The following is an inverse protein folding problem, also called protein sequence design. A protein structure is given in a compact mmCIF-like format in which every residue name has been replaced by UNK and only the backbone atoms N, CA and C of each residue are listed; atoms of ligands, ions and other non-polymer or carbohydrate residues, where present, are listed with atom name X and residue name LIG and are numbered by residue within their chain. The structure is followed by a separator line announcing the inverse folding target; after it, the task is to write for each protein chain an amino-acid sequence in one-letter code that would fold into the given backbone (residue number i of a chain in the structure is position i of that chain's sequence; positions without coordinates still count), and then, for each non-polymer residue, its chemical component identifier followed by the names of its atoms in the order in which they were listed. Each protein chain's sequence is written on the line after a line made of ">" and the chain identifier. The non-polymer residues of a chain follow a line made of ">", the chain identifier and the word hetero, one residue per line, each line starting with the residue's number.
data_IF_053122863642
#
_entry.id   IF_053122863642
#
_cell.length_a   1.000
_cell.length_b   1.000
_cell.length_c   1.000
_cell.angle_alpha   90.00
_cell.angle_beta   90.00
_cell.angle_gamma   90.00
#
_symmetry.space_group_name_H-M   'P 1'
#
loop_
_entity.id
_entity.type
_entity.pdbx_description
1 polymer ?
#
# COMPACT_ATOMS: atom_id res chain seq x y z
N UNK A 1 -5.88 38.82 11.72
CA UNK A 1 -5.07 37.96 12.63
C UNK A 1 -6.06 36.85 12.46
N UNK A 2 -7.22 36.38 13.05
CA UNK A 2 -8.06 35.50 13.43
C UNK A 2 -8.48 34.49 12.10
N UNK A 3 -9.03 35.48 10.76
CA UNK A 3 -8.90 35.02 9.58
C UNK A 3 -7.52 33.86 8.79
N UNK A 4 -6.56 34.68 9.40
CA UNK A 4 -5.30 33.89 8.59
C UNK A 4 -4.74 32.40 9.60
N UNK A 5 -5.09 32.62 10.74
CA UNK A 5 -5.18 31.36 11.48
C UNK A 5 -6.16 30.19 11.09
N UNK A 6 -7.67 30.77 10.88
CA UNK A 6 -8.38 29.92 10.66
C UNK A 6 -7.94 29.31 8.88
N UNK A 7 -7.43 29.95 8.16
CA UNK A 7 -7.06 29.31 6.91
C UNK A 7 -6.01 28.70 6.74
N UNK A 8 -5.13 28.79 7.69
CA UNK A 8 -4.15 27.77 8.22
C UNK A 8 -4.55 26.65 8.75
N UNK A 9 -5.35 26.63 9.65
CA UNK A 9 -6.53 25.08 10.15
C UNK A 9 -7.16 24.60 8.91
N UNK A 10 -7.44 25.62 8.13
CA UNK A 10 -8.28 24.70 6.93
C UNK A 10 -7.58 23.49 5.92
N UNK A 11 -6.12 24.36 5.37
CA UNK A 11 -5.49 23.50 4.64
C UNK A 11 -4.74 22.33 5.36
N UNK A 12 -4.83 22.45 6.74
CA UNK A 12 -4.04 21.31 7.42
C UNK A 12 -4.84 19.93 7.31
N UNK A 13 -5.98 20.34 6.89
CA UNK A 13 -6.79 19.20 7.25
C UNK A 13 -6.85 18.26 5.62
N UNK A 14 -6.44 19.13 4.99
CA UNK A 14 -6.60 18.68 3.61
C UNK A 14 -5.46 17.44 2.96
N UNK A 15 -4.48 17.64 3.84
CA UNK A 15 -3.08 16.94 3.42
C UNK A 15 -3.24 15.43 4.13
N UNK A 16 -4.77 14.94 3.78
CA UNK A 16 -4.82 13.83 4.65
C UNK A 16 -5.06 12.80 3.63
N UNK A 17 -3.72 12.56 2.70
CA UNK A 17 -3.14 11.69 1.76
C UNK A 17 -2.88 10.08 2.48
N UNK A 18 -4.32 9.47 2.99
CA UNK A 18 -3.92 8.37 3.62
C UNK A 18 -3.62 7.40 2.91
N UNK A 19 -2.34 7.00 3.44
CA UNK A 19 -1.78 5.91 3.52
C UNK A 19 -2.39 4.75 2.10
N UNK A 20 -1.62 4.72 0.76
CA UNK A 20 -2.11 3.98 -0.14
C UNK A 20 -3.04 2.90 0.39
N UNK A 21 -4.22 2.68 0.12
CA UNK A 21 -5.58 1.89 0.70
C UNK A 21 -6.21 2.31 -0.51
N UNK A 22 -5.81 1.60 -1.82
CA UNK A 22 -6.52 0.99 -2.70
C UNK A 22 -8.10 0.74 -2.62
N UNK A 23 -9.21 1.46 -3.08
CA UNK A 23 -10.74 0.76 -3.36
C UNK A 23 -10.61 0.45 -4.11
N UNK A 24 -10.15 0.73 -5.86
CA UNK A 24 -10.23 0.18 -6.98
C UNK A 24 -9.02 0.06 -7.74
N UNK A 25 -8.73 -0.63 -8.65
CA UNK A 25 -7.43 -0.65 -9.41
C UNK A 25 -7.12 0.68 -10.00
N UNK A 26 -7.96 1.65 -10.34
CA UNK A 26 -7.57 2.86 -10.81
C UNK A 26 -6.79 4.00 -9.79
N UNK A 27 -6.95 3.71 -8.53
CA UNK A 27 -6.15 4.04 -7.09
C UNK A 27 -4.43 3.82 -7.50
N UNK A 28 -4.36 2.77 -8.46
CA UNK A 28 -3.43 2.50 -8.54
C UNK A 28 -2.65 3.22 -9.87
N UNK A 29 -1.28 3.26 -9.96
CA UNK A 29 -0.31 3.30 -10.95
C UNK A 29 -0.96 1.94 -12.04
N UNK A 30 -0.62 2.96 -13.42
CA UNK A 30 -0.77 1.82 -14.62
C UNK A 30 -0.42 0.53 -14.28
N UNK A 31 -1.12 -0.85 -14.74
CA UNK A 31 -0.27 -1.92 -14.55
C UNK A 31 -0.16 -2.79 -13.45
N UNK A 32 -0.51 -1.90 -11.80
CA UNK A 32 -0.63 -2.71 -10.83
C UNK A 32 -2.47 -2.20 -10.61
N UNK A 33 -2.64 -3.68 -9.51
CA UNK A 33 -3.86 -4.24 -9.44
C UNK A 33 -4.19 -3.44 -7.89
N UNK A 34 -5.71 -3.34 -7.60
CA UNK A 34 -5.72 -3.46 -5.82
C UNK A 34 -6.18 -4.63 -5.23
N UNK A 35 -5.12 -4.83 -4.55
CA UNK A 35 -5.69 -6.41 -3.51
C UNK A 35 -6.21 -5.86 -2.37
N UNK A 36 -7.06 -7.09 -1.97
CA UNK A 36 -7.99 -6.85 -0.63
C UNK A 36 -7.70 -8.18 -0.17
N UNK A 37 -7.45 -7.55 1.40
CA UNK A 37 -7.46 -8.82 2.34
C UNK A 37 -9.54 -8.96 2.12
N UNK A 38 -9.89 -10.64 2.13
CA UNK A 38 -11.34 -10.81 2.67
C UNK A 38 -12.22 -9.92 3.56
N UNK A 39 -13.09 -9.59 3.29
CA UNK A 39 -13.97 -8.55 4.22
C UNK A 39 -13.06 -7.15 3.74
N UNK A 40 -12.40 -6.66 3.84
CA UNK A 40 -11.87 -5.35 3.84
C UNK A 40 -12.33 -4.86 2.58
N UNK A 41 -12.82 -3.46 2.82
CA UNK A 41 -13.12 -2.55 1.59
C UNK A 41 -11.85 -1.79 0.67
N UNK A 42 -10.90 -1.77 1.75
CA UNK A 42 -9.72 -0.94 1.15
C UNK A 42 -8.80 -2.06 1.31
N UNK A 43 -7.48 -2.15 0.18
CA UNK A 43 -6.33 -2.62 -0.20
C UNK A 43 -5.07 -2.27 -0.57
N UNK A 44 -4.10 -3.29 -0.90
CA UNK A 44 -2.90 -2.50 -1.41
C UNK A 44 -2.88 -2.72 -3.11
N UNK A 45 -2.27 -1.09 -3.40
CA UNK A 45 -1.31 -1.63 -5.23
C UNK A 45 -0.08 -2.86 -5.26
N UNK A 46 -0.84 -3.90 -5.92
CA UNK A 46 0.37 -4.67 -6.47
C UNK A 46 0.47 -4.73 -7.77
N UNK A 47 1.65 -5.20 -7.92
CA UNK A 47 1.92 -5.14 -9.43
C UNK A 47 2.48 -3.80 -10.09
N UNK A 48 2.41 -3.81 -11.42
CA UNK A 48 3.23 -2.40 -11.98
C UNK A 48 4.83 -2.76 -12.15
N UNK A 49 5.17 -1.27 -12.49
CA UNK A 49 6.59 -1.16 -12.97
C UNK A 49 7.68 -1.08 -11.68
N UNK A 50 6.73 -0.92 -10.63
CA UNK A 50 7.68 -0.94 -9.24
C UNK A 50 6.98 -1.63 -7.88
N UNK A 51 6.88 -2.64 -7.98
CA UNK A 51 5.86 -3.35 -7.06
C UNK A 51 6.55 -3.35 -5.60
N UNK A 52 5.07 -3.10 -4.51
CA UNK A 52 5.48 -3.38 -3.30
C UNK A 52 6.50 -2.06 -2.57
N UNK A 53 6.98 -1.85 -1.52
CA UNK A 53 7.51 -0.47 -0.30
C UNK A 53 8.87 0.12 -1.42
N UNK A 54 9.84 -1.11 -1.60
CA UNK A 54 11.23 -0.88 -2.20
C UNK A 54 10.84 0.76 -2.93
N UNK A 55 10.05 1.26 -3.39
CA UNK A 55 10.33 2.42 -4.42
C UNK A 55 9.32 3.28 -3.73
N UNK A 56 8.52 3.09 -2.87
CA UNK A 56 7.43 3.89 -2.39
C UNK A 56 8.01 5.36 -1.80
N UNK A 57 7.82 6.38 -1.77
CA UNK A 57 8.01 7.88 -0.76
C UNK A 57 7.67 7.38 0.44
N UNK A 58 6.28 6.95 1.03
CA UNK A 58 5.64 6.76 2.14
C UNK A 58 4.97 5.22 2.19
N UNK A 59 5.96 4.10 2.10
CA UNK A 59 5.62 2.41 2.74
C UNK A 59 4.41 2.35 3.13
N UNK A 60 3.72 1.46 2.66
CA UNK A 60 2.59 0.77 3.02
C UNK A 60 2.94 0.04 4.32
N UNK A 61 1.78 0.23 5.58
CA UNK A 61 2.22 -0.80 6.43
C UNK A 61 1.06 -0.72 6.89
N UNK A 62 0.92 -2.47 7.88
CA UNK A 62 -0.09 -2.48 8.28
C UNK A 62 0.23 -2.73 10.20
N UNK A 63 -0.81 -2.03 10.74
CA UNK A 63 -0.35 -2.26 12.44
C UNK A 63 -0.49 -3.57 13.06
N UNK A 64 -1.05 -4.67 11.98
CA UNK A 64 -2.00 -6.15 12.28
C UNK A 64 -0.63 -7.00 12.49
N UNK A 65 0.60 -6.34 11.15
CA UNK A 65 1.11 -7.19 10.29
C UNK A 65 2.76 -7.37 12.01
N UNK A 66 2.60 -8.63 12.54
CA UNK A 66 3.72 -9.29 13.28
C UNK A 66 5.18 -8.92 12.99
N UNK A 67 5.39 -9.15 11.65
CA UNK A 67 6.36 -9.56 11.26
C UNK A 67 6.87 -8.48 10.35
N UNK A 68 5.87 -7.19 10.06
CA UNK A 68 6.56 -5.80 9.30
C UNK A 68 6.92 -5.87 8.23
N UNK A 69 6.38 -6.44 7.49
CA UNK A 69 6.79 -6.94 6.15
C UNK A 69 5.46 -6.63 4.85
N UNK A 70 4.13 -6.69 5.50
CA UNK A 70 2.97 -6.32 5.04
C UNK A 70 3.66 -4.89 3.72
N UNK A 71 3.11 -4.98 2.44
CA UNK A 71 3.33 -4.03 2.00
C UNK A 71 4.83 -4.06 1.51
N UNK A 72 5.56 -5.09 1.66
CA UNK A 72 7.18 -4.69 1.27
C UNK A 72 7.08 -5.48 -0.05
N UNK A 73 8.60 -4.92 -1.03
CA UNK A 73 8.41 -5.48 -2.56
C UNK A 73 9.30 -7.27 -1.60
N UNK A 74 8.92 -8.27 -2.87
CA UNK A 74 9.19 -9.20 -2.40
C UNK A 74 9.78 -10.28 -3.67
N UNK A 75 10.50 -11.18 -3.87
CA UNK A 75 10.71 -11.94 -4.96
C UNK A 75 10.13 -13.69 -4.02
N UNK A 76 10.19 -14.23 -2.85
CA UNK A 76 9.68 -15.15 -2.50
C UNK A 76 8.65 -15.05 -1.22
N UNK A 77 7.49 -16.15 -1.25
CA UNK A 77 7.11 -16.06 0.21
C UNK A 77 7.49 -16.02 1.56
N UNK A 78 8.89 -16.67 1.21
CA UNK A 78 10.04 -16.31 2.31
C UNK A 78 9.81 -15.33 2.94
N UNK A 79 10.55 -14.02 1.94
CA UNK A 79 10.51 -12.72 2.11
C UNK A 79 9.62 -12.14 3.07
N UNK A 80 8.37 -12.59 3.24
CA UNK A 80 6.81 -12.18 3.84
C UNK A 80 6.99 -12.32 5.01
N UNK A 81 7.65 -13.55 5.84
CA UNK A 81 7.34 -14.26 6.76
C UNK A 81 6.23 -15.29 7.28
N UNK A 82 6.31 -15.94 8.04
CA UNK A 82 5.12 -16.43 8.25
C UNK A 82 3.87 -15.80 8.04
N UNK A 83 2.51 -17.10 7.87
CA UNK A 83 1.12 -16.56 7.35
C UNK A 83 0.85 -15.43 6.64
N UNK A 84 1.94 -14.98 5.52
CA UNK A 84 2.16 -14.11 4.31
C UNK A 84 2.42 -14.80 3.40
N UNK A 85 2.73 -13.84 2.40
CA UNK A 85 2.69 -14.66 0.91
C UNK A 85 2.92 -13.48 0.02
N UNK A 86 3.70 -13.61 -0.90
CA UNK A 86 4.39 -13.13 -1.70
C UNK A 86 3.74 -12.76 -2.96
N UNK A 87 2.87 -12.18 -3.49
CA UNK A 87 1.60 -11.96 -4.62
C UNK A 87 2.01 -11.08 -5.74
N UNK A 88 1.90 -11.81 -6.83
CA UNK A 88 3.07 -11.14 -8.03
C UNK A 88 1.63 -11.24 -8.82
N UNK A 89 2.36 -10.39 -10.02
CA UNK A 89 1.22 -10.24 -11.22
C UNK A 89 1.93 -11.33 -12.43
N UNK A 90 1.06 -12.08 -13.30
CA UNK A 90 1.74 -12.64 -14.01
C UNK A 90 2.47 -12.03 -15.14
N UNK A 91 4.24 -12.80 -15.06
CA UNK A 91 5.02 -12.44 -15.90
C UNK A 91 6.34 -11.15 -14.75
N UNK A 92 5.64 -11.15 -13.92
CA UNK A 92 6.83 -10.45 -13.11
C UNK A 92 7.46 -11.10 -12.17
N UNK A 93 8.83 -10.90 -11.80
CA UNK A 93 9.53 -11.44 -11.15
C UNK A 93 9.88 -11.14 -9.69
N UNK A 94 9.23 -9.67 -9.23
CA UNK A 94 8.75 -9.34 -8.01
C UNK A 94 7.70 -8.92 -7.62
N UNK A 95 6.92 -9.02 -6.26
CA UNK A 95 5.82 -9.11 -5.72
C UNK A 95 5.71 -7.97 -4.65
N UNK A 96 4.22 -8.30 -3.59
CA UNK A 96 4.28 -7.61 -2.35
C UNK A 96 3.79 -8.44 -1.70
N UNK A 97 4.17 -8.24 -0.51
CA UNK A 97 4.04 -9.10 0.36
C UNK A 97 2.10 -8.69 1.44
N UNK A 98 1.77 -9.37 1.06
CA UNK A 98 0.41 -9.58 1.59
C UNK A 98 -0.01 -10.97 2.61
N UNK A 99 -0.72 -10.10 3.38
CA UNK A 99 -1.52 -11.74 4.21
C UNK A 99 -2.18 -12.86 3.56
N UNK A 100 -1.66 -13.91 4.29
CA UNK A 100 -2.94 -15.17 3.58
C UNK A 100 -4.32 -14.76 4.02
#
# INVERSE_FOLDING_TARGET
>A
MKIITSIILLTAAALSDLAAACSFNTDCQPGSQCLKQSGQIYGICAGGLNPGNSNDRVPVQSPLDTNGTYGDTCSFNTDCGPGSQCMKRSGSINGVCVRR
#
